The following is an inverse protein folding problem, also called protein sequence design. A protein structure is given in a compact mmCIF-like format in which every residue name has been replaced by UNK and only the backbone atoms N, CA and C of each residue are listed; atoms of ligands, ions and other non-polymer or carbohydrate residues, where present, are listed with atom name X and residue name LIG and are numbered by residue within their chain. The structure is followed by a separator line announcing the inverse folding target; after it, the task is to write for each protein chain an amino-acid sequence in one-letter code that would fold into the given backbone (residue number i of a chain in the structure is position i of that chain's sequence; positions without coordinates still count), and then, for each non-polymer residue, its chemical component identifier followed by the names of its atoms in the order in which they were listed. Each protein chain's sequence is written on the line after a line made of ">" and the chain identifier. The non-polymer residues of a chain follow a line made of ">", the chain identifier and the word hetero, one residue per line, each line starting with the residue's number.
data_IF_087455382638
#
_entry.id   IF_087455382638
#
_cell.length_a   1.000
_cell.length_b   1.000
_cell.length_c   1.000
_cell.angle_alpha   90.00
_cell.angle_beta   90.00
_cell.angle_gamma   90.00
#
_symmetry.space_group_name_H-M   'P 1'
#
loop_
_entity.id
_entity.type
_entity.pdbx_description
1 polymer ?
#
# COMPACT_ATOMS: atom_id res chain seq x y z
N UNK A 1 -22.27 3.50 7.15
CA UNK A 1 -20.86 3.55 6.95
C UNK A 1 -20.30 4.94 6.14
N UNK A 2 -19.49 5.59 6.86
CA UNK A 2 -18.82 7.13 6.66
C UNK A 2 -17.93 6.50 5.82
N UNK A 3 -17.26 7.72 4.90
CA UNK A 3 -15.58 7.17 4.13
C UNK A 3 -14.64 7.61 4.60
N UNK A 4 -14.16 7.56 4.61
CA UNK A 4 -12.53 7.83 5.08
C UNK A 4 -11.61 7.92 4.30
N UNK A 5 -10.94 9.25 4.26
CA UNK A 5 -9.93 9.57 3.10
C UNK A 5 -8.28 9.01 3.96
N UNK A 6 -7.89 8.39 3.13
CA UNK A 6 -6.63 8.32 3.56
C UNK A 6 -4.94 9.36 2.52
N UNK A 7 -4.38 8.86 3.36
CA UNK A 7 -3.27 9.87 2.83
C UNK A 7 -1.79 8.97 2.06
N UNK A 8 -1.10 9.29 0.73
CA UNK A 8 -0.67 8.51 0.40
C UNK A 8 0.69 8.51 1.22
N UNK A 9 1.63 7.65 1.67
CA UNK A 9 2.56 6.64 2.20
C UNK A 9 3.81 7.82 1.63
N UNK A 10 3.96 8.27 0.50
CA UNK A 10 4.99 8.54 0.06
C UNK A 10 5.09 10.11 -0.13
N UNK A 11 4.20 10.88 -0.20
CA UNK A 11 3.50 11.93 -0.20
C UNK A 11 2.99 13.02 0.85
N UNK A 12 1.98 12.03 1.60
CA UNK A 12 0.97 13.15 2.07
C UNK A 12 -0.13 13.81 2.04
N UNK A 13 -0.20 13.39 0.70
CA UNK A 13 -1.59 14.28 -0.68
C UNK A 13 -2.55 13.38 0.33
N UNK A 14 -3.75 13.41 -0.18
CA UNK A 14 -5.31 12.91 0.21
C UNK A 14 -5.25 12.00 -0.48
N UNK A 15 -5.40 11.12 -0.34
CA UNK A 15 -6.01 9.87 -2.04
C UNK A 15 -7.50 10.46 -2.48
N UNK A 16 -8.38 10.87 -1.94
CA UNK A 16 -9.64 11.60 -2.49
C UNK A 16 -9.52 11.50 -3.44
N UNK A 17 -10.80 10.89 -4.70
CA UNK A 17 -10.96 11.10 -6.37
C UNK A 17 -9.58 10.72 -7.23
N UNK A 18 -8.49 10.26 -6.36
CA UNK A 18 -7.53 9.15 -7.55
C UNK A 18 -7.26 7.90 -7.12
N UNK A 19 -6.98 7.32 -8.14
CA UNK A 19 -6.37 5.85 -7.82
C UNK A 19 -5.32 5.58 -7.12
N UNK A 20 -5.04 4.18 -6.53
CA UNK A 20 -4.23 4.24 -5.48
C UNK A 20 -3.36 2.74 -5.73
N UNK A 21 -2.47 2.54 -5.08
CA UNK A 21 -1.56 1.45 -5.49
C UNK A 21 -1.43 0.90 -3.85
N UNK A 22 -2.16 -0.26 -3.35
CA UNK A 22 -1.63 -0.87 -1.68
C UNK A 22 -0.47 -1.43 -2.13
N UNK A 23 -0.12 -1.52 -0.84
CA UNK A 23 0.92 -2.78 -0.05
C UNK A 23 0.82 -2.80 1.03
N UNK A 24 0.94 -4.20 1.17
CA UNK A 24 0.62 -4.93 2.25
C UNK A 24 2.20 -4.75 2.99
N UNK A 25 2.13 -5.10 4.37
CA UNK A 25 3.25 -4.68 5.30
C UNK A 25 3.11 -4.88 6.09
N UNK A 26 4.27 -5.75 7.14
CA UNK A 26 4.54 -6.82 8.06
C UNK A 26 5.30 -5.82 8.72
N UNK A 27 5.79 -6.52 10.34
CA UNK A 27 6.83 -5.82 11.16
C UNK A 27 7.39 -6.71 10.97
N UNK A 28 9.21 -5.92 10.73
CA UNK A 28 10.16 -6.46 11.08
C UNK A 28 11.04 -6.23 12.00
N UNK A 29 11.98 -6.60 11.85
CA UNK A 29 13.43 -6.23 12.72
C UNK A 29 13.92 -4.75 11.84
N UNK A 30 13.78 -3.36 12.50
CA UNK A 30 13.58 -2.17 12.05
C UNK A 30 12.17 -1.31 11.46
N UNK A 31 11.32 -2.02 11.82
CA UNK A 31 10.14 -1.06 11.36
C UNK A 31 9.22 -2.50 10.30
N UNK A 32 8.29 -1.53 9.90
CA UNK A 32 7.05 -1.76 8.72
C UNK A 32 7.96 -1.82 7.56
N UNK A 33 8.04 -3.59 7.11
CA UNK A 33 8.84 -3.96 5.76
C UNK A 33 7.25 -4.10 4.13
N UNK A 34 7.76 -4.13 3.14
CA UNK A 34 6.44 -4.59 2.55
C UNK A 34 6.67 -6.23 2.50
N UNK A 35 5.29 -7.05 2.17
CA UNK A 35 5.18 -8.12 2.22
C UNK A 35 4.02 -8.48 1.01
N UNK A 36 3.80 -7.34 0.58
CA UNK A 36 3.15 -7.70 -1.02
C UNK A 36 3.94 -6.65 -2.18
N UNK A 37 4.11 -7.00 -3.39
CA UNK A 37 4.12 -6.30 -4.39
C UNK A 37 2.75 -5.18 -4.55
N UNK A 38 3.09 -4.20 -4.88
CA UNK A 38 1.86 -2.84 -5.03
C UNK A 38 0.46 -3.48 -6.11
N UNK A 39 -0.74 -3.31 -5.49
CA UNK A 39 -1.59 -4.07 -5.87
C UNK A 39 -2.23 -2.75 -6.46
N UNK A 40 -2.58 -2.45 -7.59
CA UNK A 40 -3.08 -0.99 -8.00
C UNK A 40 -4.69 -1.64 -8.33
N UNK A 41 -5.65 -0.20 -7.59
CA UNK A 41 -6.70 -0.66 -8.25
C UNK A 41 -7.39 1.39 -7.88
N UNK A 42 -8.87 1.32 -7.76
CA UNK A 42 -9.31 2.31 -7.69
C UNK A 42 -9.83 2.48 -6.08
N UNK A 43 -9.41 3.72 -5.65
CA UNK A 43 -9.28 4.17 -3.79
C UNK A 43 -10.74 3.76 -3.94
N UNK A 44 -10.86 3.22 -2.97
CA UNK A 44 -12.62 2.76 -2.13
C UNK A 44 -12.84 3.87 -1.26
N UNK A 45 -12.14 4.77 -1.02
CA UNK A 45 -12.31 5.78 0.35
C UNK A 45 -13.03 4.99 1.63
N UNK A 46 -12.30 3.99 1.32
CA UNK A 46 -12.28 3.64 3.03
C UNK A 46 -11.16 2.58 3.25
N UNK A 47 -9.81 3.02 2.68
CA UNK A 47 -8.37 2.50 3.33
C UNK A 47 -8.20 1.46 2.33
N UNK A 48 -8.63 0.71 1.23
CA UNK A 48 -8.19 -0.30 0.10
C UNK A 48 -8.44 0.39 -0.90
N UNK A 49 -8.42 -0.56 -2.18
CA UNK A 49 -8.82 -0.34 -3.43
C UNK A 49 -9.69 -1.50 -4.07
N UNK A 50 -10.18 -1.37 -5.09
CA UNK A 50 -11.26 -1.91 -5.34
C UNK A 50 -10.88 -1.82 -7.21
N UNK A 51 -11.29 -2.53 -7.97
CA UNK A 51 -11.31 -2.94 -9.70
C UNK A 51 -10.04 -3.32 -9.52
N UNK A 52 -9.18 -4.43 -8.95
CA UNK A 52 -8.09 -4.84 -8.92
C UNK A 52 -8.16 -5.50 -10.27
N UNK A 53 -6.62 -5.00 -11.06
CA UNK A 53 -6.48 -5.92 -12.42
C UNK A 53 -5.84 -7.31 -11.90
N UNK A 54 -6.35 -8.00 -12.45
CA UNK A 54 -5.91 -9.62 -12.35
C UNK A 54 -4.49 -9.56 -13.02
N UNK A 55 -3.86 -10.05 -12.35
CA UNK A 55 -2.66 -10.63 -13.13
C UNK A 55 -1.59 -11.61 -11.84
N UNK A 56 -0.73 -11.60 -12.56
CA UNK A 56 0.16 -12.98 -11.73
C UNK A 56 1.05 -12.43 -10.13
N UNK A 57 0.98 -11.25 -10.17
CA UNK A 57 1.67 -10.28 -8.91
C UNK A 57 0.24 -10.79 -7.88
N UNK A 58 -1.09 -9.93 -8.20
CA UNK A 58 -2.07 -10.51 -7.60
C UNK A 58 -2.99 -12.00 -6.99
N UNK A 59 -2.62 -12.52 -8.29
CA UNK A 59 -3.05 -14.20 -8.03
C UNK A 59 -2.43 -14.78 -6.83
N UNK A 60 -0.76 -14.72 -6.82
CA UNK A 60 -0.23 -14.65 -5.98
C UNK A 60 -0.24 -14.89 -4.36
N UNK A 61 -0.59 -13.31 -4.27
CA UNK A 61 -0.83 -12.91 -3.07
C UNK A 61 -2.09 -13.41 -2.52
N UNK A 62 -3.04 -13.89 -3.24
CA UNK A 62 -4.71 -13.70 -2.65
C UNK A 62 -4.83 -15.40 -2.48
N UNK A 63 -3.90 -16.18 -3.64
CA UNK A 63 -3.05 -17.49 -3.22
C UNK A 63 -2.91 -18.20 -2.01
N UNK A 64 -1.43 -17.32 -1.72
CA UNK A 64 -1.00 -17.37 -1.29
C UNK A 64 -1.28 -16.97 0.30
N UNK A 65 -2.18 -16.08 0.87
CA UNK A 65 -3.04 -15.50 1.91
C UNK A 65 -4.02 -16.64 2.40
N UNK A 66 -4.67 -16.93 1.31
CA UNK A 66 -5.29 -18.30 1.28
C UNK A 66 -5.21 -19.56 2.07
N UNK A 67 -4.11 -20.19 1.34
CA UNK A 67 -3.45 -21.15 1.90
C UNK A 67 -2.91 -21.21 3.01
N UNK A 68 -2.47 -19.95 3.40
CA UNK A 68 -2.00 -19.58 4.74
C UNK A 68 -3.28 -19.61 5.86
N UNK A 69 -4.42 -19.33 6.01
CA UNK A 69 -5.62 -19.52 6.21
C UNK A 69 -5.69 -21.30 6.86
N UNK A 70 -5.72 -21.96 5.51
CA UNK A 70 -5.97 -23.29 5.79
C UNK A 70 -4.89 -23.58 6.64
N UNK A 71 -3.52 -23.33 6.88
CA UNK A 71 -2.63 -23.97 7.46
C UNK A 71 -2.36 -23.33 9.16
N UNK A 72 -3.55 -22.28 9.45
CA UNK A 72 -3.47 -21.28 10.33
C UNK A 72 -2.28 -20.41 10.70
N UNK A 73 -1.56 -20.13 9.49
CA UNK A 73 -0.55 -18.78 9.70
C UNK A 73 -0.79 -17.86 9.60
N UNK A 74 -1.91 -17.55 8.86
CA UNK A 74 -2.81 -16.63 8.33
C UNK A 74 -4.13 -16.17 9.39
N UNK A 75 -4.30 -15.83 10.58
CA UNK A 75 -4.94 -15.71 11.61
C UNK A 75 -6.32 -14.61 11.01
N UNK A 76 -7.41 -14.78 11.39
CA UNK A 76 -8.25 -13.90 10.59
C UNK A 76 -9.36 -13.14 11.98
N UNK A 77 -9.75 -12.38 12.21
CA UNK A 77 -10.42 -12.20 13.47
C UNK A 77 -11.82 -12.55 12.98
N UNK A 78 -12.97 -13.20 13.75
CA UNK A 78 -13.82 -13.35 13.04
C UNK A 78 -15.38 -12.09 13.48
N UNK A 79 -14.96 -11.53 14.05
CA UNK A 79 -15.42 -10.55 14.28
C UNK A 79 -15.99 -8.95 12.78
N UNK A 80 -14.99 -9.55 11.76
CA UNK A 80 -14.92 -8.72 10.39
C UNK A 80 -15.48 -10.22 9.94
N UNK A 81 -15.80 -11.40 9.62
CA UNK A 81 -16.19 -12.60 9.06
C UNK A 81 -17.43 -12.26 7.72
N UNK A 82 -18.42 -11.51 8.94
CA UNK A 82 -19.56 -10.89 7.88
C UNK A 82 -19.60 -10.16 6.67
N UNK A 83 -18.77 -9.42 6.60
CA UNK A 83 -18.52 -8.02 5.93
C UNK A 83 -17.21 -8.68 4.88
N UNK A 84 -16.58 -9.61 5.09
CA UNK A 84 -15.22 -10.18 3.90
C UNK A 84 -14.47 -11.40 3.99
N UNK A 85 -15.89 -12.37 4.70
CA UNK A 85 -15.42 -13.68 4.82
C UNK A 85 -14.68 -14.38 5.14
N UNK A 86 -14.64 -15.57 5.94
CA UNK A 86 -13.42 -16.47 7.14
C UNK A 86 -13.69 -18.23 6.35
N UNK A 87 -12.51 -17.81 5.31
CA UNK A 87 -12.06 -16.75 4.61
C UNK A 87 -12.15 -16.48 3.77
N UNK A 88 -11.32 -14.78 3.57
CA UNK A 88 -11.66 -13.96 2.25
C UNK A 88 -12.53 -15.33 0.54
N UNK A 89 -13.13 -14.14 0.28
CA UNK A 89 -14.07 -14.63 -0.93
C UNK A 89 -12.75 -14.75 -2.30
N UNK A 90 -12.25 -13.13 -2.17
CA UNK A 90 -11.58 -12.63 -2.71
C UNK A 90 -10.67 -11.40 -2.67
N UNK A 91 -9.63 -11.43 -3.24
CA UNK A 91 -8.20 -10.09 -3.03
C UNK A 91 -8.90 -8.79 -2.76
N UNK A 92 -9.96 -8.33 -2.77
CA UNK A 92 -10.66 -7.16 -2.45
C UNK A 92 -10.73 -7.18 -0.93
N UNK A 93 -11.81 -8.50 -0.74
CA UNK A 93 -11.85 -8.71 0.75
C UNK A 93 -10.94 -9.13 1.42
N UNK A 94 -9.74 -10.11 1.08
CA UNK A 94 -8.51 -9.77 1.66
C UNK A 94 -7.93 -8.61 2.49
N UNK A 95 -7.77 -7.71 1.45
CA UNK A 95 -6.83 -6.31 1.70
C UNK A 95 -7.57 -5.58 2.27
N UNK A 96 -9.11 -5.32 2.77
CA UNK A 96 -10.19 -5.16 3.82
C UNK A 96 -9.52 -5.01 5.15
N UNK A 97 -9.02 -6.57 5.45
CA UNK A 97 -8.52 -7.09 6.72
C UNK A 97 -7.49 -6.57 6.91
N UNK A 98 -6.61 -6.37 5.92
CA UNK A 98 -5.43 -5.20 6.40
C UNK A 98 -5.94 -4.09 6.38
N UNK A 99 -6.33 -3.53 5.82
CA UNK A 99 -7.15 -1.97 6.18
C UNK A 99 -7.71 -1.96 7.72
N UNK A 100 -8.24 -2.72 8.28
CA UNK A 100 -9.03 -2.76 9.73
C UNK A 100 -7.68 -2.57 10.17
N UNK A 101 -6.60 -3.78 10.18
CA UNK A 101 -5.48 -3.19 11.07
C UNK A 101 -4.74 -2.06 11.28
N UNK A 102 -5.17 -1.02 9.85
CA UNK A 102 -4.79 0.38 10.31
C UNK A 102 -6.02 0.86 10.73
N UNK A 103 -7.09 0.95 10.62
CA UNK A 103 -8.46 1.72 11.05
C UNK A 103 -9.03 1.38 12.44
N UNK A 104 -9.47 0.36 12.62
CA UNK A 104 -10.39 -0.15 13.80
C UNK A 104 -9.93 -1.08 14.60
N UNK A 105 -8.65 -1.99 14.36
CA UNK A 105 -8.57 -2.91 15.19
C UNK A 105 -7.46 -2.92 16.46
N UNK A 106 -7.02 -3.35 17.25
CA UNK A 106 -6.25 -2.93 18.17
C UNK A 106 -4.86 -4.54 18.03
N UNK A 107 -3.70 -3.87 18.95
CA UNK A 107 -2.63 -4.84 18.94
C UNK A 107 -3.29 -5.94 19.72
N UNK A 108 -3.87 -6.00 20.71
CA UNK A 108 -4.98 -6.81 21.00
C UNK A 108 -5.38 -7.60 20.50
N UNK A 109 -5.80 -7.18 19.81
CA UNK A 109 -7.12 -8.47 18.61
C UNK A 109 -6.82 -7.29 17.33
N UNK A 110 -5.84 -7.96 16.54
CA UNK A 110 -5.68 -7.69 15.19
C UNK A 110 -6.90 -7.98 14.18
N UNK A 111 -7.03 -7.38 12.91
CA UNK A 111 -8.22 -8.04 11.98
C UNK A 111 -7.46 -9.31 11.43
N UNK A 112 -6.09 -9.07 11.04
CA UNK A 112 -5.63 -10.02 10.34
C UNK A 112 -3.84 -10.13 10.91
N UNK A 113 -3.53 -11.69 11.26
CA UNK A 113 -2.05 -11.79 11.68
C UNK A 113 -1.66 -13.19 10.91
N UNK A 114 -0.66 -12.38 10.54
CA UNK A 114 0.32 -13.68 9.76
C UNK A 114 1.53 -13.79 10.81
N UNK A 115 1.79 -14.96 10.77
CA UNK A 115 2.22 -15.84 11.94
C UNK A 115 3.07 -14.83 13.24
N UNK A 116 1.22 -14.68 13.84
CA UNK A 116 1.39 -13.94 15.38
C UNK A 116 1.48 -12.51 15.28
N UNK A 117 2.07 -11.68 13.86
CA UNK A 117 2.36 -10.23 13.67
C UNK A 117 0.94 -9.50 12.47
N UNK A 118 1.12 -8.27 12.88
CA UNK A 118 -0.16 -7.67 12.56
C UNK A 118 0.19 -7.62 10.82
N UNK A 119 -0.67 -7.07 10.09
CA UNK A 119 -0.30 -7.33 8.83
C UNK A 119 -1.16 -5.73 8.45
N UNK A 120 -0.13 -4.67 8.16
CA UNK A 120 -0.93 -3.31 7.83
C UNK A 120 -1.06 -3.03 6.50
N UNK A 121 -1.84 -2.43 5.85
CA UNK A 121 -1.99 -1.57 4.83
C UNK A 121 -0.95 0.15 4.67
N UNK A 122 -0.57 0.16 3.25
CA UNK A 122 0.33 1.52 2.95
C UNK A 122 -0.63 1.85 1.53
N UNK A 123 -0.85 2.92 1.68
CA UNK A 123 -1.65 3.61 0.12
C UNK A 123 -0.60 4.25 -0.29
N UNK A 124 -0.45 4.31 -1.65
CA UNK A 124 0.19 5.14 -2.35
C UNK A 124 -0.32 5.83 -3.76
N UNK A 125 -0.63 6.92 -3.77
CA UNK A 125 -1.24 7.80 -5.43
C UNK A 125 -0.97 7.15 -6.47
N UNK A 126 -1.53 6.80 -7.38
CA UNK A 126 -1.02 6.33 -8.47
C UNK A 126 -0.33 6.99 -9.21
N UNK A 127 -0.96 8.65 -9.68
CA UNK A 127 0.70 9.47 -9.87
C UNK A 127 1.81 9.44 -9.62
N UNK A 128 1.40 8.92 -8.16
CA UNK A 128 3.08 9.14 -7.38
C UNK A 128 4.18 7.89 -7.72
N UNK A 129 3.21 6.82 -7.51
CA UNK A 129 3.65 5.37 -8.20
C UNK A 129 4.25 5.25 -9.04
N UNK A 130 3.51 5.65 -10.58
CA UNK A 130 3.75 5.71 -11.36
C UNK A 130 5.05 6.86 -11.88
N UNK A 131 5.27 7.88 -11.55
CA UNK A 131 6.04 8.63 -11.75
C UNK A 131 7.42 7.68 -10.98
N UNK A 132 7.33 7.27 -9.61
CA UNK A 132 8.97 6.71 -8.86
C UNK A 132 9.15 5.46 -9.99
N UNK A 133 8.01 4.60 -10.34
CA UNK A 133 8.59 3.52 -11.06
C UNK A 133 8.83 3.96 -13.02
N UNK A 134 8.55 4.91 -13.08
CA UNK A 134 9.00 5.30 -14.34
C UNK A 134 10.17 6.03 -14.58
N UNK A 135 11.21 6.29 -13.44
CA UNK A 135 12.49 7.26 -12.91
C UNK A 135 13.18 5.96 -12.48
N UNK A 136 12.97 4.71 -12.21
CA UNK A 136 13.72 3.41 -11.43
C UNK A 136 14.05 2.82 -12.67
N UNK A 137 15.69 3.73 -13.54
CA UNK A 137 16.34 2.33 -13.92
C UNK A 137 17.51 2.18 -13.26
N UNK A 138 16.81 0.68 -12.52
CA UNK A 138 17.93 0.23 -11.92
C UNK A 138 18.86 -0.85 -13.49
N UNK A 139 19.73 -1.33 -13.29
CA UNK A 139 20.79 -2.24 -14.29
C UNK A 139 20.87 -3.27 -12.94
N UNK A 140 20.29 -3.57 -11.88
CA UNK A 140 20.52 -4.99 -10.78
C UNK A 140 19.56 -5.69 -11.68
N UNK A 141 19.93 -6.86 -11.31
CA UNK A 141 18.82 -7.76 -11.27
C UNK A 141 17.53 -8.09 -10.74
N UNK A 142 16.41 -8.82 -10.74
CA UNK A 142 15.16 -8.64 -10.08
C UNK A 142 15.58 -9.50 -8.94
N UNK A 143 16.28 -10.64 -9.25
CA UNK A 143 16.97 -11.46 -7.85
C UNK A 143 17.45 -10.41 -6.87
N UNK A 144 18.15 -9.13 -7.17
CA UNK A 144 18.84 -8.64 -6.26
C UNK A 144 18.08 -7.57 -5.19
N UNK A 145 17.47 -7.34 -7.04
CA UNK A 145 16.43 -5.85 -6.08
C UNK A 145 15.39 -6.70 -4.98
N UNK A 146 14.78 -7.86 -5.14
CA UNK A 146 13.88 -8.52 -4.51
C UNK A 146 14.18 -8.80 -3.59
N UNK A 147 15.78 -9.34 -2.92
CA UNK A 147 16.42 -9.49 -2.07
C UNK A 147 16.43 -7.80 -1.01
N UNK A 148 16.87 -6.99 -1.67
CA UNK A 148 16.88 -5.31 -1.33
C UNK A 148 15.50 -5.33 -0.60
N UNK A 149 14.53 -5.28 -0.80
CA UNK A 149 13.16 -4.63 -1.16
C UNK A 149 12.72 -5.94 0.25
N UNK A 150 12.36 -7.12 0.30
CA UNK A 150 11.90 -8.42 0.77
C UNK A 150 12.95 -8.55 1.96
N UNK A 151 14.23 -7.54 2.35
CA UNK A 151 15.00 -7.94 3.49
C UNK A 151 14.55 -7.86 4.86
N UNK A 152 14.60 -9.46 5.04
CA UNK A 152 13.98 -9.96 6.25
C UNK A 152 12.12 -10.16 6.48
N UNK A 153 12.33 -10.36 5.54
CA UNK A 153 10.29 -11.16 5.15
C UNK A 153 10.59 -12.30 4.44
N UNK A 154 10.94 -13.34 5.08
CA UNK A 154 10.16 -14.35 4.47
C UNK A 154 9.82 -15.25 4.03
N UNK A 155 8.10 -14.93 3.76
CA UNK A 155 7.15 -14.90 3.41
C UNK A 155 6.92 -14.20 2.49
N UNK A 156 7.61 -13.33 1.70
CA UNK A 156 8.08 -12.62 0.37
C UNK A 156 8.53 -13.49 -0.65
N UNK A 157 9.44 -14.41 0.21
CA UNK A 157 10.11 -15.37 -0.53
C UNK A 157 9.61 -16.51 -0.96
N UNK A 158 8.73 -17.04 0.02
CA UNK A 158 7.95 -18.10 -0.07
C UNK A 158 6.48 -18.07 -1.13
N UNK A 159 5.89 -16.61 -1.21
CA UNK A 159 4.92 -15.95 -2.01
C UNK A 159 5.72 -16.12 -4.13
N UNK A 160 6.83 -15.69 -3.67
CA UNK A 160 7.17 -14.58 -4.91
C UNK A 160 8.58 -15.80 -5.27
N UNK A 161 9.33 -16.16 -4.92
CA UNK A 161 10.59 -17.00 -5.32
C UNK A 161 10.73 -17.47 -6.63
N UNK A 162 9.62 -18.55 -6.49
CA UNK A 162 10.14 -19.37 -7.92
C UNK A 162 9.54 -18.93 -9.16
N UNK A 163 8.83 -17.50 -9.15
CA UNK A 163 8.45 -16.37 -10.60
C UNK A 163 8.76 -15.18 -9.97
N UNK A 164 10.19 -14.37 -9.80
CA UNK A 164 10.97 -13.33 -9.81
C UNK A 164 11.43 -12.96 -10.93
N UNK A 165 11.68 -13.56 -12.03
CA UNK A 165 11.10 -13.09 -13.07
C UNK A 165 10.53 -12.82 -13.60
N UNK A 166 9.29 -13.48 -13.66
CA UNK A 166 8.20 -12.79 -14.44
C UNK A 166 7.64 -11.42 -13.66
N UNK A 167 8.15 -11.71 -12.18
CA UNK A 167 7.38 -10.33 -11.72
C UNK A 167 8.16 -9.08 -11.47
N UNK A 168 9.28 -9.43 -12.43
CA UNK A 168 10.46 -8.42 -12.55
C UNK A 168 9.99 -7.10 -12.78
N UNK A 169 8.88 -6.54 -13.50
CA UNK A 169 8.18 -5.25 -13.53
C UNK A 169 7.56 -4.70 -12.25
N UNK A 170 6.77 -5.49 -10.99
CA UNK A 170 6.39 -5.25 -10.47
C UNK A 170 7.79 -4.70 -8.77
N UNK A 171 8.43 -6.06 -8.92
CA UNK A 171 9.62 -5.70 -8.06
C UNK A 171 10.64 -4.45 -8.10
N UNK A 172 10.60 -4.02 -9.77
CA UNK A 172 11.41 -2.70 -9.95
C UNK A 172 10.40 -1.55 -9.42
N UNK A 173 9.17 -1.82 -9.55
CA UNK A 173 8.55 -0.54 -9.30
C UNK A 173 8.22 -0.29 -7.86
N UNK A 174 8.19 -1.69 -7.14
CA UNK A 174 8.64 -1.59 -5.48
C UNK A 174 9.43 -0.96 -5.00
N UNK A 175 11.06 -1.62 -5.20
CA UNK A 175 12.00 -0.89 -5.34
C UNK A 175 12.27 0.86 -5.61
N UNK A 176 11.36 1.29 -6.70
CA UNK A 176 11.85 2.59 -7.00
C UNK A 176 11.20 3.34 -5.53
N UNK A 177 9.89 3.07 -5.33
CA UNK A 177 8.97 3.66 -4.04
C UNK A 177 10.16 3.22 -2.64
N UNK A 178 10.51 2.28 -2.91
CA UNK A 178 11.34 1.79 -1.15
C UNK A 178 12.91 2.91 -1.11
N UNK A 179 13.17 2.30 -2.61
CA UNK A 179 14.30 3.38 -2.38
C UNK A 179 14.40 4.86 -2.27
N UNK A 180 13.18 5.34 -2.38
CA UNK A 180 12.71 6.68 -2.80
C UNK A 180 12.42 7.47 -1.18
N UNK A 181 11.96 6.29 0.14
CA UNK A 181 11.29 6.41 0.99
C UNK A 181 12.85 6.29 2.02
N UNK A 182 13.56 5.50 1.38
CA UNK A 182 14.81 5.06 2.29
C UNK A 182 16.00 6.08 2.11
N UNK A 183 16.07 6.62 0.77
CA UNK A 183 16.87 7.95 -0.12
C UNK A 183 16.78 9.20 1.08
N UNK A 184 15.15 9.06 1.95
CA UNK A 184 15.09 10.40 2.61
C UNK A 184 14.89 10.42 4.06
N UNK A 185 15.30 9.48 5.04
CA UNK A 185 15.17 8.99 5.85
C UNK A 185 14.07 8.13 6.22
N UNK A 186 12.90 7.93 5.32
CA UNK A 186 11.54 7.43 5.81
C UNK A 186 11.35 5.88 5.52
N UNK A 187 10.62 4.98 6.75
CA UNK A 187 9.96 3.82 6.43
C UNK A 187 8.79 4.02 5.96
N UNK A 188 8.12 2.66 5.45
CA UNK A 188 7.05 2.25 5.36
C UNK A 188 6.32 2.57 6.64
N UNK A 189 5.15 2.93 6.76
CA UNK A 189 4.47 3.03 7.93
C UNK A 189 2.58 3.11 7.37
N UNK A 190 2.07 2.75 8.62
CA UNK A 190 0.73 2.62 7.98
C UNK A 190 -0.07 4.39 8.27
N UNK A 191 -1.16 4.52 8.01
CA UNK A 191 -1.41 6.39 8.52
C UNK A 191 -1.25 6.41 10.07
N UNK A 192 -1.19 7.35 10.44
CA UNK A 192 -1.33 7.73 11.73
C UNK A 192 -3.35 8.15 12.34
N UNK A 193 -3.37 7.08 13.48
CA UNK A 193 -4.86 6.86 14.10
C UNK A 193 -5.19 8.45 14.09
N UNK A 194 -4.74 9.63 14.23
CA UNK A 194 -5.25 10.53 14.10
C UNK A 194 -5.73 11.24 13.02
N UNK A 195 -5.43 10.67 11.97
CA UNK A 195 -5.87 11.26 10.65
C UNK A 195 -6.98 10.03 10.50
N UNK A 196 -7.58 8.89 10.15
CA UNK A 196 -8.21 8.14 10.42
C UNK A 196 -9.67 8.25 11.01
N UNK A 197 -10.69 8.51 9.53
CA UNK A 197 -11.75 9.36 10.53
C UNK A 197 -12.46 10.37 9.58
N UNK A 198 -11.75 10.83 8.79
CA UNK A 198 -12.20 12.38 8.17
C UNK A 198 -12.26 12.24 6.73
N UNK A 199 -12.91 13.49 6.65
CA UNK A 199 -13.42 13.66 4.76
C UNK A 199 -12.10 14.43 4.98
N UNK A 200 -11.14 14.70 3.74
CA UNK A 200 -10.66 15.98 3.49
C UNK A 200 -11.20 16.47 1.76
N UNK A 201 -11.05 18.09 2.08
CA UNK A 201 -11.47 18.73 0.99
C UNK A 201 -11.40 20.04 1.08
N UNK A 202 -11.66 20.61 -0.07
CA UNK A 202 -11.07 22.51 -0.29
C UNK A 202 -9.79 22.74 0.06
N UNK A 203 -9.41 23.12 1.25
CA UNK A 203 -8.56 24.02 2.03
C UNK A 203 -7.54 23.30 2.75
N UNK A 204 -8.36 21.77 3.14
CA UNK A 204 -7.41 20.94 4.13
C UNK A 204 -6.44 20.14 2.80
N UNK A 205 -7.22 19.46 1.60
CA UNK A 205 -6.62 18.81 0.17
C UNK A 205 -5.72 19.48 -0.03
N UNK A 206 -5.90 21.26 0.08
CA UNK A 206 -4.69 22.29 -0.78
C UNK A 206 -3.58 22.29 0.02
N UNK A 207 -3.77 22.36 1.59
CA UNK A 207 -2.52 22.34 2.51
C UNK A 207 -2.08 20.94 2.99
N UNK A 208 -2.55 19.57 2.34
CA UNK A 208 -1.80 18.50 2.18
C UNK A 208 -1.07 18.96 0.96
N UNK A 209 -1.28 19.13 0.04
CA UNK A 209 -0.33 19.67 -1.54
C UNK A 209 0.33 20.13 -1.50
N UNK A 210 0.15 21.53 -0.64
CA UNK A 210 0.98 22.62 -0.96
C UNK A 210 2.18 21.69 0.42
N UNK A 211 2.35 21.26 1.27
CA UNK A 211 3.18 20.75 2.18
C UNK A 211 3.52 19.96 1.57
N UNK A 212 3.06 19.01 0.22
CA UNK A 212 3.87 18.15 -0.17
C UNK A 212 4.27 18.37 -1.21
N UNK A 213 4.38 19.40 -1.70
CA UNK A 213 5.39 20.14 -3.04
C UNK A 213 6.48 20.85 -2.40
N UNK A 214 6.20 21.54 -0.98
CA UNK A 214 7.22 22.46 0.13
C UNK A 214 8.37 21.47 0.59
N UNK A 215 7.80 20.22 0.70
CA UNK A 215 8.72 18.85 1.45
C UNK A 215 9.44 18.29 0.46
N UNK A 216 8.61 17.92 -0.61
CA UNK A 216 9.29 17.06 -2.16
C UNK A 216 9.13 17.85 -2.96
N UNK A 217 9.32 18.93 -3.21
CA UNK A 217 9.43 19.66 -4.66
C UNK A 217 10.58 20.10 -4.89
N UNK A 218 11.82 19.81 -4.18
CA UNK A 218 13.21 19.73 -4.88
C UNK A 218 13.38 18.48 -5.90
N UNK A 219 12.27 17.45 -6.07
CA UNK A 219 12.40 16.39 -6.78
C UNK A 219 11.59 16.28 -7.97
N UNK A 220 12.03 16.73 -9.12
CA UNK A 220 11.12 16.78 -10.58
C UNK A 220 10.47 15.71 -10.71
N UNK A 221 10.76 14.47 -10.66
CA UNK A 221 9.54 13.33 -10.71
C UNK A 221 8.63 12.79 -9.45
N UNK A 222 8.88 13.52 -8.09
CA UNK A 222 8.03 13.67 -7.48
C UNK A 222 6.53 15.29 -7.55
N UNK A 223 7.50 16.16 -8.22
CA UNK A 223 6.57 17.39 -8.50
C UNK A 223 5.58 16.99 -9.65
N UNK A 224 6.30 16.56 -11.18
CA UNK A 224 5.88 16.25 -11.95
C UNK A 224 4.41 15.23 -11.32
N UNK A 225 4.56 14.38 -10.36
CA UNK A 225 3.72 13.48 -10.04
C UNK A 225 2.42 14.02 -9.16
N UNK A 226 2.80 15.16 -8.29
CA UNK A 226 1.84 16.67 -7.67
C UNK A 226 1.19 16.81 -8.84
N UNK A 227 1.93 17.78 -9.69
CA UNK A 227 1.17 18.57 -11.08
C UNK A 227 0.11 17.98 -11.08
N UNK A 228 0.42 16.45 -11.31
CA UNK A 228 -0.69 15.66 -12.43
C UNK A 228 -1.50 15.10 -10.96
N UNK A 229 -1.51 14.80 -9.87
CA UNK A 229 -2.63 14.33 -8.77
C UNK A 229 -3.05 15.73 -8.82
N UNK A 230 -2.69 17.16 -9.21
CA UNK A 230 -3.34 18.17 -8.60
C UNK A 230 -4.76 18.33 -9.46
N UNK A 231 -4.54 18.31 -10.83
CA UNK A 231 -4.88 17.91 -12.25
C UNK A 231 -6.01 17.01 -12.05
N UNK A 232 -6.25 16.19 -11.91
CA UNK A 232 -7.26 14.82 -11.32
C UNK A 232 -7.57 15.06 -10.37
N UNK A 233 -7.44 15.69 -9.37
CA UNK A 233 -8.66 16.38 -8.20
C UNK A 233 -9.10 17.66 -7.96
N UNK A 234 -8.54 18.24 -9.61
CA UNK A 234 -8.82 20.03 -9.42
C UNK A 234 -10.32 20.31 -9.15
N UNK A 235 -11.51 19.37 -8.97
CA UNK A 235 -12.85 19.57 -8.87
C UNK A 235 -12.69 19.63 -7.25
N UNK A 236 -12.59 18.86 -6.28
CA UNK A 236 -12.04 18.31 -4.99
C UNK A 236 -11.57 19.57 -4.57
N UNK A 237 -10.19 20.06 -5.39
CA UNK A 237 -9.87 21.74 -4.36
C UNK A 237 -10.18 22.98 -5.18
N UNK A 238 -11.57 22.58 -5.56
CA UNK A 238 -12.39 23.67 -5.56
C UNK A 238 -13.48 24.06 -4.96
N UNK A 239 -14.03 22.70 -4.23
CA UNK A 239 -15.47 22.71 -3.51
C UNK A 239 -14.54 23.13 -1.51
#
# INVERSE_FOLDING_TARGET
>A
MGFYDFNCAVTGVSLKGVDAVLVGLCESDGGLRPVTLGVAGSYNRLGSVDGIAEDLSTELVFRWFTDRVADGRFVLNPAYANDYGNPPTDLEALLSYLERNVSDSSEERPAAALDGRRVFSALVAAPVWAALAGDAASDESPDALFKQVFEGVPTATEMYGDRISELSRHIRELYAVDSHLRARGRSWAPQPDDDIGDQHYGQEMRGFLESARRDLGGNPTIRAALDRYAAEVADLLHE
#
